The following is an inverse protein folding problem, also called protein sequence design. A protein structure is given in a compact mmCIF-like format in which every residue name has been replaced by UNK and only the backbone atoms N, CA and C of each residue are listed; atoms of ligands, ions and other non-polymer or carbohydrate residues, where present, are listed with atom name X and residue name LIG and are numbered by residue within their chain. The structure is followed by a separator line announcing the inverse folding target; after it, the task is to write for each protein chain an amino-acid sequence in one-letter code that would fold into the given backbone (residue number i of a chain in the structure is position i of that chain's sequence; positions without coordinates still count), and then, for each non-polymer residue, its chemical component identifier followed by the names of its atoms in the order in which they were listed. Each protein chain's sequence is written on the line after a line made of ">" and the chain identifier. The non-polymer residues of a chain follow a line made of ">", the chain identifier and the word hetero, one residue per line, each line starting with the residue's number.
data_IF_932295713144
#
_entry.id   IF_932295713144
#
_cell.length_a   1.000
_cell.length_b   1.000
_cell.length_c   1.000
_cell.angle_alpha   90.00
_cell.angle_beta   90.00
_cell.angle_gamma   90.00
#
_symmetry.space_group_name_H-M   'P 1'
#
loop_
_entity.id
_entity.type
_entity.pdbx_description
1 polymer ?
#
# COMPACT_ATOMS: atom_id res chain seq x y z
N UNK A 1 -12.42 -24.05 -27.91
CA UNK A 1 -12.74 -23.42 -26.37
C UNK A 1 -11.45 -23.57 -25.20
N UNK A 2 -10.45 -22.10 -25.68
CA UNK A 2 -9.40 -22.02 -24.62
C UNK A 2 -9.25 -20.91 -24.03
N UNK A 3 -9.62 -21.49 -22.77
CA UNK A 3 -9.88 -20.51 -21.50
C UNK A 3 -8.78 -21.01 -20.70
N UNK A 4 -7.84 -19.86 -20.09
CA UNK A 4 -6.98 -20.06 -19.02
C UNK A 4 -6.10 -21.34 -18.73
N UNK A 5 -5.23 -21.57 -19.16
CA UNK A 5 -3.96 -22.02 -18.33
C UNK A 5 -2.89 -21.04 -18.09
N UNK A 6 -2.79 -20.03 -18.61
CA UNK A 6 -2.20 -18.89 -18.09
C UNK A 6 -2.23 -18.10 -16.90
N UNK A 7 -3.73 -17.73 -16.64
CA UNK A 7 -4.04 -17.04 -15.86
C UNK A 7 -3.99 -17.76 -14.29
N UNK A 8 -3.72 -18.67 -14.04
CA UNK A 8 -3.85 -19.95 -12.96
C UNK A 8 -2.15 -19.78 -12.78
N UNK A 9 -1.40 -19.92 -13.54
CA UNK A 9 0.07 -19.54 -13.80
C UNK A 9 0.38 -18.33 -12.93
N UNK A 10 -0.02 -17.31 -13.27
CA UNK A 10 0.65 -16.20 -12.51
C UNK A 10 -0.41 -15.79 -11.51
N UNK A 11 -1.02 -15.99 -10.83
CA UNK A 11 -1.84 -16.04 -9.95
C UNK A 11 -1.12 -17.15 -8.53
N UNK A 12 -0.84 -17.96 -9.28
CA UNK A 12 -0.06 -18.42 -8.31
C UNK A 12 1.62 -18.59 -8.13
N UNK A 13 2.24 -17.74 -9.23
CA UNK A 13 3.53 -17.15 -8.81
C UNK A 13 3.25 -16.49 -7.82
N UNK A 14 2.75 -15.04 -7.61
CA UNK A 14 2.69 -13.91 -7.20
C UNK A 14 3.18 -14.72 -5.23
N UNK A 15 2.52 -15.62 -4.62
CA UNK A 15 2.59 -16.17 -3.21
C UNK A 15 3.43 -17.36 -3.28
N UNK A 16 3.90 -17.80 -4.19
CA UNK A 16 4.92 -19.09 -4.41
C UNK A 16 6.29 -18.35 -4.25
N UNK A 17 6.64 -17.23 -4.82
CA UNK A 17 8.05 -16.36 -4.09
C UNK A 17 8.40 -15.69 -2.87
N UNK A 18 6.94 -15.76 -2.54
CA UNK A 18 6.91 -14.78 -1.12
C UNK A 18 6.68 -16.54 0.51
N UNK A 19 7.01 -17.98 -0.29
CA UNK A 19 6.87 -19.01 1.02
C UNK A 19 5.34 -18.55 1.52
N UNK A 20 4.13 -18.15 1.02
CA UNK A 20 2.98 -17.90 1.25
C UNK A 20 2.06 -18.37 0.82
N UNK A 21 0.77 -18.91 1.48
CA UNK A 21 -0.48 -19.29 0.80
C UNK A 21 -1.48 -17.84 0.31
N UNK A 22 -2.23 -18.48 -0.33
CA UNK A 22 -3.06 -16.86 -0.93
C UNK A 22 -4.40 -16.87 0.32
N UNK A 23 -4.09 -15.57 0.75
CA UNK A 23 -4.96 -15.13 1.60
C UNK A 23 -6.65 -15.77 1.67
N UNK A 24 -7.11 -16.26 2.72
CA UNK A 24 -8.30 -17.03 2.89
C UNK A 24 -9.29 -15.37 3.22
N UNK A 25 -10.69 -15.56 2.85
CA UNK A 25 -11.80 -14.96 3.05
C UNK A 25 -11.75 -14.25 4.27
N UNK A 26 -11.49 -15.04 5.42
CA UNK A 26 -11.17 -14.94 6.75
C UNK A 26 -9.81 -13.85 7.00
N UNK A 27 -8.52 -14.30 6.36
CA UNK A 27 -7.54 -13.37 6.24
C UNK A 27 -7.78 -11.93 5.68
N UNK A 28 -8.46 -12.11 4.25
CA UNK A 28 -8.74 -10.48 3.46
C UNK A 28 -9.90 -9.36 4.94
N UNK A 29 -10.67 -10.01 5.82
CA UNK A 29 -10.77 -9.55 6.99
C UNK A 29 -10.39 -8.88 7.71
N UNK A 30 -9.13 -9.82 8.53
CA UNK A 30 -8.37 -9.52 9.19
C UNK A 30 -7.42 -7.86 8.71
N UNK A 31 -7.28 -8.20 7.11
CA UNK A 31 -6.81 -7.11 6.96
C UNK A 31 -7.06 -5.54 6.67
N UNK A 32 -8.97 -5.73 7.05
CA UNK A 32 -9.51 -4.78 6.91
C UNK A 32 -9.79 -4.41 8.00
N UNK A 33 -9.12 -5.18 9.01
CA UNK A 33 -9.42 -5.10 10.67
C UNK A 33 -7.65 -4.35 10.87
N UNK A 34 -6.95 -4.96 10.41
CA UNK A 34 -6.08 -4.09 10.73
C UNK A 34 -6.04 -2.84 10.31
N UNK A 35 -6.15 -2.52 8.64
CA UNK A 35 -6.55 -1.18 8.22
C UNK A 35 -7.20 -0.25 8.82
N UNK A 36 -8.34 -1.03 9.38
CA UNK A 36 -9.13 0.13 10.19
C UNK A 36 -8.63 0.79 11.41
N UNK A 37 -7.63 -0.36 12.75
CA UNK A 37 -7.21 -0.16 13.53
C UNK A 37 -5.89 0.75 13.42
N UNK A 38 -4.94 0.86 12.38
CA UNK A 38 -4.14 1.76 11.84
C UNK A 38 -4.91 3.20 11.65
N UNK A 39 -6.04 3.19 10.58
CA UNK A 39 -6.66 4.42 10.70
C UNK A 39 -6.96 4.70 11.97
N UNK A 40 -7.62 4.85 13.01
CA UNK A 40 -8.18 5.11 14.23
C UNK A 40 -6.68 5.15 14.83
N UNK A 41 -5.36 4.42 14.92
CA UNK A 41 -4.49 4.67 15.27
C UNK A 41 -3.60 6.47 14.87
N UNK A 42 -3.77 6.40 13.62
CA UNK A 42 -3.14 7.49 13.20
C UNK A 42 -4.06 9.08 13.10
N UNK A 43 -5.39 9.01 13.19
CA UNK A 43 -5.85 10.10 13.65
C UNK A 43 -6.25 10.15 14.92
N UNK A 44 -5.51 9.25 16.37
CA UNK A 44 -5.00 9.70 17.66
C UNK A 44 -3.93 10.14 17.97
N UNK A 45 -2.39 9.42 16.69
CA UNK A 45 -1.69 10.40 16.70
C UNK A 45 -1.31 11.59 16.46
N UNK A 46 -2.52 12.49 16.16
CA UNK A 46 -3.21 14.16 16.13
C UNK A 46 -2.09 14.68 15.08
N UNK A 47 -1.27 13.87 14.13
CA UNK A 47 0.00 14.23 13.63
C UNK A 47 1.11 14.57 13.70
N UNK A 48 1.18 13.69 15.03
CA UNK A 48 3.00 13.34 15.97
C UNK A 48 3.66 12.75 14.77
N UNK A 49 4.99 13.60 14.27
CA UNK A 49 6.15 12.42 14.01
C UNK A 49 7.02 11.71 14.92
N UNK A 50 7.47 10.68 14.49
CA UNK A 50 8.24 9.69 15.35
C UNK A 50 8.78 10.30 16.15
N UNK A 51 9.43 11.09 15.71
CA UNK A 51 10.74 11.84 16.86
C UNK A 51 10.46 12.61 17.79
N UNK A 52 9.16 12.79 17.41
CA UNK A 52 8.03 13.99 19.17
C UNK A 52 7.57 12.70 19.64
N UNK A 53 6.77 11.56 19.08
CA UNK A 53 6.50 10.43 19.73
C UNK A 53 7.58 9.73 20.71
N UNK A 54 9.00 9.57 19.73
CA UNK A 54 10.48 8.97 21.04
C UNK A 54 10.81 10.13 22.11
N UNK A 55 10.55 11.22 21.62
CA UNK A 55 10.69 12.81 22.82
C UNK A 55 9.57 12.26 23.76
N UNK A 56 8.89 11.92 23.32
CA UNK A 56 7.56 12.13 24.59
C UNK A 56 7.72 11.08 25.64
N UNK A 57 7.91 9.56 24.96
CA UNK A 57 7.94 8.57 25.54
C UNK A 57 9.43 8.59 26.33
N UNK A 58 10.34 8.83 25.82
CA UNK A 58 11.42 9.47 26.56
C UNK A 58 11.43 10.18 27.69
N UNK A 59 10.37 11.22 27.10
CA UNK A 59 10.33 12.31 28.90
C UNK A 59 9.88 11.63 29.75
N UNK A 60 8.60 10.57 29.82
CA UNK A 60 7.39 9.65 30.19
C UNK A 60 8.42 8.83 30.82
N UNK A 61 9.73 8.35 30.38
CA UNK A 61 10.86 7.33 31.62
C UNK A 61 11.70 8.30 31.67
N UNK A 62 11.45 9.48 31.80
CA UNK A 62 12.74 10.38 32.65
C UNK A 62 14.05 10.59 32.52
N UNK A 63 14.15 9.96 31.20
CA UNK A 63 15.28 9.58 30.68
C UNK A 63 15.80 11.12 29.70
N UNK A 64 17.33 11.11 30.00
CA UNK A 64 17.52 12.61 28.91
C UNK A 64 17.82 12.12 27.90
N UNK A 65 18.15 13.04 26.69
CA UNK A 65 18.73 12.37 25.35
C UNK A 65 19.77 12.01 25.59
N UNK A 66 21.56 12.37 26.61
CA UNK A 66 22.22 11.64 26.64
C UNK A 66 21.92 9.94 26.87
N UNK A 67 21.15 9.75 27.92
CA UNK A 67 20.94 8.96 28.66
C UNK A 67 19.99 7.79 27.58
N UNK A 68 19.40 8.10 26.65
CA UNK A 68 18.21 7.57 26.23
C UNK A 68 19.54 6.82 24.92
N UNK A 69 20.74 8.18 24.17
CA UNK A 69 21.81 7.76 23.32
C UNK A 69 22.82 6.70 23.80
N UNK A 70 23.03 6.80 24.83
CA UNK A 70 23.90 5.48 25.66
C UNK A 70 23.60 4.08 25.81
N UNK A 71 21.89 4.09 26.13
CA UNK A 71 21.35 2.74 26.00
C UNK A 71 20.93 2.43 24.59
N UNK A 72 20.89 3.02 23.68
CA UNK A 72 20.47 2.69 21.93
C UNK A 72 21.59 3.06 20.88
N UNK A 73 22.98 2.72 22.15
CA UNK A 73 23.98 2.52 21.03
C UNK A 73 24.77 3.26 20.12
N UNK A 74 24.14 4.90 20.44
CA UNK A 74 23.96 6.15 19.37
C UNK A 74 24.99 6.95 19.98
N UNK A 75 24.82 8.27 18.91
CA UNK A 75 25.66 9.46 18.90
C UNK A 75 24.78 9.93 19.60
N UNK A 76 24.70 11.23 21.13
CA UNK A 76 23.59 12.01 21.45
C UNK A 76 23.52 13.14 20.49
N UNK A 77 24.14 13.27 19.60
CA UNK A 77 23.17 14.08 18.48
C UNK A 77 22.21 13.18 17.38
N UNK A 78 22.09 12.24 17.28
CA UNK A 78 21.55 11.27 16.66
C UNK A 78 19.82 11.51 17.05
N UNK A 79 20.12 11.10 18.19
CA UNK A 79 18.74 11.63 19.15
C UNK A 79 18.47 12.25 18.81
N UNK A 80 19.00 13.94 19.29
CA UNK A 80 18.40 15.16 18.87
C UNK A 80 17.88 15.91 17.67
N UNK A 81 18.62 14.76 16.44
CA UNK A 81 18.41 15.23 15.51
C UNK A 81 16.68 14.78 14.84
N UNK A 82 17.07 13.14 15.52
CA UNK A 82 15.55 12.49 15.63
C UNK A 82 14.46 13.10 15.85
N UNK A 83 14.51 13.80 17.03
CA UNK A 83 13.74 14.04 18.13
C UNK A 83 13.11 15.47 17.64
N UNK A 84 14.39 16.56 17.03
CA UNK A 84 13.79 17.55 15.99
C UNK A 84 13.15 17.31 15.01
N UNK A 85 13.44 16.13 14.35
CA UNK A 85 12.82 15.96 12.89
C UNK A 85 13.77 16.24 11.37
N UNK A 86 14.96 16.61 12.14
CA UNK A 86 16.28 17.14 11.41
C UNK A 86 16.84 15.84 10.28
N UNK A 87 16.77 14.54 11.51
CA UNK A 87 17.45 13.13 10.88
C UNK A 87 16.37 12.55 11.00
N UNK A 88 16.17 11.96 9.68
CA UNK A 88 14.69 10.11 9.35
C UNK A 88 16.10 9.07 9.93
N UNK A 89 15.55 8.45 10.81
CA UNK A 89 16.29 7.51 11.09
C UNK A 89 15.87 6.14 10.18
N UNK A 90 17.25 5.48 9.58
CA UNK A 90 16.77 4.00 8.97
C UNK A 90 16.21 3.16 10.05
N UNK A 91 15.72 2.18 9.64
CA UNK A 91 15.10 0.77 10.22
C UNK A 91 15.94 0.66 11.50
N UNK A 92 16.60 0.20 10.86
CA UNK A 92 18.31 -0.40 12.24
C UNK A 92 18.01 0.71 13.51
N UNK A 93 18.43 1.43 12.93
CA UNK A 93 18.67 3.01 14.14
C UNK A 93 17.47 2.89 14.66
N UNK A 94 16.29 3.18 14.40
CA UNK A 94 15.00 3.14 14.94
C UNK A 94 14.82 2.02 16.20
N UNK A 95 15.27 0.56 15.24
CA UNK A 95 14.62 -0.20 16.20
C UNK A 95 15.55 0.12 17.49
N UNK A 96 16.81 0.18 17.65
CA UNK A 96 17.66 0.30 18.50
C UNK A 96 17.26 1.60 19.44
N UNK A 97 16.68 2.67 18.82
CA UNK A 97 16.25 3.34 19.89
C UNK A 97 14.80 2.87 20.62
N UNK A 98 13.70 2.67 19.64
CA UNK A 98 12.65 1.88 20.32
C UNK A 98 12.84 1.14 21.77
N UNK A 99 13.48 0.11 20.88
CA UNK A 99 13.96 -1.11 22.26
C UNK A 99 14.59 -0.82 23.47
N UNK A 100 15.78 0.76 23.14
CA UNK A 100 16.16 1.27 24.45
C UNK A 100 15.07 2.23 25.51
N UNK A 101 13.81 1.94 24.85
CA UNK A 101 12.69 2.47 25.79
C UNK A 101 11.59 1.80 25.84
N UNK A 102 12.06 0.32 25.72
CA UNK A 102 11.18 -0.48 26.07
C UNK A 102 9.90 -0.48 25.16
N UNK A 103 10.42 -0.23 23.39
CA UNK A 103 9.00 -0.31 22.81
C UNK A 103 9.24 -1.28 21.87
N UNK A 104 8.30 -1.39 21.20
CA UNK A 104 8.62 -2.57 19.75
C UNK A 104 7.99 -1.54 18.55
N UNK A 105 8.78 -1.56 17.90
CA UNK A 105 8.23 -1.06 16.13
C UNK A 105 7.56 -1.99 15.40
N UNK A 106 6.11 -1.39 15.52
CA UNK A 106 4.77 -1.96 14.41
C UNK A 106 5.12 -0.96 13.26
N UNK A 107 5.64 -1.73 12.17
CA UNK A 107 5.01 -1.29 10.59
C UNK A 107 3.50 -1.55 10.28
N UNK A 108 2.71 -1.20 9.51
CA UNK A 108 1.08 -1.58 9.13
C UNK A 108 1.12 -0.08 7.94
N UNK A 109 0.48 -0.69 7.21
CA UNK A 109 0.00 -1.00 5.96
C UNK A 109 -1.33 -0.13 5.86
N UNK A 110 -1.20 1.24 5.54
CA UNK A 110 -2.65 2.05 5.75
C UNK A 110 -3.05 2.33 4.57
N UNK A 111 -4.15 1.64 3.70
CA UNK A 111 -4.18 1.74 2.71
C UNK A 111 -5.41 2.91 2.56
N UNK A 112 -5.08 3.96 1.47
CA UNK A 112 -5.79 5.19 1.20
C UNK A 112 -7.28 5.24 0.94
N UNK A 113 -7.72 3.78 0.11
CA UNK A 113 -9.07 3.42 0.44
C UNK A 113 -9.38 2.34 0.13
N UNK A 114 -10.33 1.76 -0.70
CA UNK A 114 -10.97 0.39 -0.15
C UNK A 114 -10.24 -0.39 -0.68
N UNK A 115 -9.58 -1.75 -1.09
CA UNK A 115 -8.69 -2.05 -1.70
C UNK A 115 -9.60 -2.12 -3.44
N UNK A 116 -11.10 -2.92 -3.06
CA UNK A 116 -11.96 -2.93 -4.36
C UNK A 116 -11.68 -1.82 -4.81
N UNK A 117 -12.08 -0.61 -4.11
CA UNK A 117 -12.47 0.87 -4.82
C UNK A 117 -11.05 1.03 -5.53
N UNK A 118 -9.59 0.86 -5.56
CA UNK A 118 -8.51 0.84 -5.64
C UNK A 118 -8.86 -0.10 -7.32
N UNK A 119 -8.88 -1.43 -7.15
CA UNK A 119 -9.01 -2.15 -8.10
C UNK A 119 -10.32 -1.68 -9.20
N UNK A 120 -11.03 -1.19 -9.10
CA UNK A 120 -12.19 -0.98 -10.02
C UNK A 120 -11.91 0.11 -10.76
N UNK A 121 -11.26 1.32 -9.75
CA UNK A 121 -10.30 2.27 -10.30
C UNK A 121 -9.42 2.30 -11.25
N UNK A 122 -8.56 1.43 -11.32
CA UNK A 122 -7.39 0.68 -12.33
C UNK A 122 -7.96 0.23 -13.33
N UNK A 123 -8.93 -0.42 -12.78
CA UNK A 123 -9.85 -1.78 -14.01
C UNK A 123 -10.42 -0.46 -15.08
N UNK A 124 -11.18 0.16 -14.38
CA UNK A 124 -10.94 1.91 -15.40
C UNK A 124 -10.64 2.22 -16.15
N UNK A 125 -9.36 2.45 -15.61
CA UNK A 125 -8.50 3.72 -16.16
C UNK A 125 -7.65 2.47 -17.49
N UNK A 126 -7.66 1.24 -16.64
CA UNK A 126 -7.46 0.68 -18.22
C UNK A 126 -8.00 0.00 -19.02
N UNK A 127 -9.42 0.01 -19.18
CA UNK A 127 -10.12 0.08 -19.81
C UNK A 127 -10.31 0.86 -20.80
N UNK A 128 -10.01 2.67 -20.38
CA UNK A 128 -10.20 3.38 -20.93
C UNK A 128 -9.45 3.55 -22.12
N UNK A 129 -7.68 3.20 -21.27
CA UNK A 129 -6.80 3.25 -22.07
C UNK A 129 -6.66 2.22 -23.09
N UNK A 130 -7.22 1.12 -23.03
CA UNK A 130 -7.48 0.20 -24.28
C UNK A 130 -8.73 0.69 -25.27
N UNK A 131 -9.75 1.25 -24.81
CA UNK A 131 -10.51 1.88 -25.86
C UNK A 131 -9.98 2.82 -26.77
N UNK A 132 -9.26 3.78 -26.33
CA UNK A 132 -8.24 4.91 -26.78
C UNK A 132 -7.81 4.64 -27.71
N UNK A 133 -6.85 3.59 -27.22
CA UNK A 133 -6.08 2.68 -28.93
C UNK A 133 -6.67 2.46 -29.20
N UNK A 134 -7.80 1.16 -29.28
CA UNK A 134 -8.81 0.67 -30.57
C UNK A 134 -9.39 2.12 -31.45
N UNK A 135 -9.72 3.13 -30.67
CA UNK A 135 -10.52 4.43 -31.57
C UNK A 135 -9.02 5.12 -32.22
N UNK A 136 -7.98 5.01 -31.59
CA UNK A 136 -6.81 5.69 -32.53
C UNK A 136 -6.55 4.88 -33.91
N UNK A 137 -6.41 3.29 -33.29
CA UNK A 137 -6.73 2.33 -35.35
C UNK A 137 -7.77 2.40 -35.86
N UNK A 138 -8.45 2.61 -35.66
CA UNK A 138 -10.10 2.50 -36.24
C UNK A 138 -10.48 4.27 -36.48
N UNK A 139 -9.79 5.47 -36.03
CA UNK A 139 -10.34 6.59 -36.58
C UNK A 139 -9.73 6.34 -38.36
N UNK A 140 -8.62 5.93 -38.35
CA UNK A 140 -8.72 5.84 -40.09
C UNK A 140 -9.90 4.91 -40.49
N UNK A 141 -11.08 4.55 -40.23
CA UNK A 141 -12.59 4.02 -41.11
C UNK A 141 -13.33 5.10 -40.75
N UNK A 142 -13.55 6.87 -40.71
CA UNK A 142 -14.20 7.78 -40.57
C UNK A 142 -16.06 6.91 -39.64
N UNK A 143 -15.72 6.03 -38.40
CA UNK A 143 -17.10 5.88 -37.91
C UNK A 143 -17.02 5.98 -36.61
N UNK A 144 -17.23 7.12 -36.18
CA UNK A 144 -17.07 7.45 -33.91
C UNK A 144 -18.27 6.89 -34.11
N UNK A 145 -17.82 5.76 -33.05
CA UNK A 145 -19.05 5.52 -32.42
C UNK A 145 -19.78 5.83 -31.66
N UNK A 146 -21.49 5.67 -30.92
CA UNK A 146 -21.95 6.22 -30.17
C UNK A 146 -21.91 6.56 -28.42
N UNK A 147 -22.16 7.73 -28.23
CA UNK A 147 -21.84 7.93 -27.15
C UNK A 147 -22.19 7.10 -26.00
N UNK A 148 -23.76 6.12 -26.15
CA UNK A 148 -24.11 5.04 -25.58
C UNK A 148 -23.47 3.87 -25.67
N UNK A 149 -22.75 3.50 -26.81
CA UNK A 149 -21.76 2.10 -27.39
C UNK A 149 -20.89 1.91 -26.12
N UNK A 150 -20.28 3.60 -26.34
CA UNK A 150 -18.77 3.54 -25.71
C UNK A 150 -18.84 3.59 -24.18
N UNK A 151 -20.03 3.74 -23.32
CA UNK A 151 -20.06 3.40 -22.02
C UNK A 151 -20.25 2.42 -21.79
N UNK A 152 -20.99 0.98 -22.70
CA UNK A 152 -21.40 -0.01 -22.31
C UNK A 152 -19.96 -1.06 -22.49
N UNK A 153 -19.27 -0.42 -23.87
CA UNK A 153 -17.95 -1.19 -23.76
C UNK A 153 -17.10 -0.73 -22.44
N UNK A 154 -17.05 0.29 -22.11
CA UNK A 154 -16.08 0.54 -21.31
C UNK A 154 -16.79 -0.16 -19.86
N UNK A 155 -18.33 -0.35 -19.09
CA UNK A 155 -18.61 -1.23 -18.40
C UNK A 155 -17.96 -2.81 -18.53
N UNK A 156 -18.42 -3.08 -19.74
CA UNK A 156 -17.81 -4.93 -20.19
C UNK A 156 -16.59 -5.23 -20.05
N UNK A 157 -15.62 -3.73 -20.61
CA UNK A 157 -14.68 -4.60 -20.67
C UNK A 157 -13.76 -3.95 -18.93
N UNK A 158 -14.38 -2.97 -18.19
CA UNK A 158 -14.11 -2.84 -16.92
C UNK A 158 -14.31 -4.15 -16.14
N UNK A 159 -15.59 -4.81 -16.01
CA UNK A 159 -16.19 -5.83 -15.41
C UNK A 159 -15.19 -7.29 -15.67
N UNK A 160 -14.88 -7.46 -16.99
CA UNK A 160 -13.85 -8.46 -17.02
C UNK A 160 -12.51 -8.66 -16.85
N UNK A 161 -12.01 -6.76 -16.75
CA UNK A 161 -10.83 -7.00 -15.55
C UNK A 161 -10.91 -6.87 -14.35
N UNK A 162 -12.18 -7.44 -13.41
CA UNK A 162 -12.11 -7.16 -12.16
C UNK A 162 -12.41 -8.73 -12.17
N UNK A 163 -13.03 -9.53 -13.14
CA UNK A 163 -13.23 -11.09 -13.47
C UNK A 163 -12.06 -11.63 -13.39
N UNK A 164 -11.09 -11.34 -14.24
CA UNK A 164 -10.01 -11.51 -14.44
C UNK A 164 -8.78 -11.33 -13.21
N UNK A 165 -8.86 -12.24 -12.05
CA UNK A 165 -7.96 -11.83 -10.79
C UNK A 165 -6.67 -11.95 -11.12
N UNK A 166 -5.72 -11.59 -12.30
CA UNK A 166 -4.73 -11.71 -12.47
C UNK A 166 -3.64 -10.39 -12.56
N UNK A 167 -2.34 -10.48 -12.68
CA UNK A 167 -1.77 -9.36 -13.10
C UNK A 167 -1.98 -8.36 -13.88
N UNK A 168 -2.60 -8.87 -15.24
CA UNK A 168 -3.19 -8.20 -16.30
C UNK A 168 -3.92 -6.93 -15.56
N UNK A 169 -4.30 -6.78 -14.74
CA UNK A 169 -5.29 -5.16 -14.27
C UNK A 169 -3.59 -4.41 -13.71
N UNK A 170 -2.78 -4.40 -13.50
CA UNK A 170 -1.81 -3.85 -13.23
C UNK A 170 -0.26 -3.79 -14.29
N UNK A 171 -0.36 -4.77 -15.42
CA UNK A 171 0.60 -4.37 -16.50
C UNK A 171 0.22 -4.26 -17.41
N UNK A 172 1.18 -3.32 -18.24
CA UNK A 172 0.82 -2.94 -19.48
C UNK A 172 0.75 -4.18 -20.32
N UNK A 173 -0.34 -3.57 -21.45
CA UNK A 173 -0.31 -4.69 -22.84
C UNK A 173 0.67 -5.09 -23.90
#
# INVERSE_FOLDING_TARGET
>A
MHIDSDNAIVKGAIWRNLQMKKPKPSEKLLLGEIARSAYNLRQKQRGLEIGQLIALTRSQLSMSQRALAKRAKVPQSTISSVESGRLQPNISTLKKILNSIECDLLISILPREEFETTRRKQAKAKAIRSIQYLEGTMNLEAQKPDAGLLRELLKEKTEKLLDSSGPELWEDD
#
